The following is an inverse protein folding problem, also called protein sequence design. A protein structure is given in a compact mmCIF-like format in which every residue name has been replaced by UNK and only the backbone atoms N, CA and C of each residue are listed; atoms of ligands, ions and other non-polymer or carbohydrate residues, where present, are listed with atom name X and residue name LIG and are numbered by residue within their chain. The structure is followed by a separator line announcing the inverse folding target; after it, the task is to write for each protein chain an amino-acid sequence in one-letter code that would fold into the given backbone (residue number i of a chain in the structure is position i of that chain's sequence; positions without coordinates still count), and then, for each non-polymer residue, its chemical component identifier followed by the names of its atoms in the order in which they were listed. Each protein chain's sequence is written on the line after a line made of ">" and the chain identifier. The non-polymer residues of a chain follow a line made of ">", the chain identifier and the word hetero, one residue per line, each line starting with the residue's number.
data_IF_474480727917
#
_entry.id   IF_474480727917
#
_cell.length_a   1.000
_cell.length_b   1.000
_cell.length_c   1.000
_cell.angle_alpha   90.00
_cell.angle_beta   90.00
_cell.angle_gamma   90.00
#
_symmetry.space_group_name_H-M   'P 1'
#
loop_
_entity.id
_entity.type
_entity.pdbx_description
1 polymer ?
#
# COMPACT_ATOMS: atom_id res chain seq x y z
N UNK A 1 -12.66 -17.16 16.58
CA UNK A 1 -12.83 -16.66 15.37
C UNK A 1 -11.36 -17.01 14.56
N UNK A 2 -11.54 -18.12 14.25
CA UNK A 2 -10.72 -18.77 13.47
C UNK A 2 -10.09 -18.14 12.25
N UNK A 3 -8.75 -17.73 12.11
CA UNK A 3 -7.93 -17.41 11.01
C UNK A 3 -7.62 -18.48 10.34
N UNK A 4 -8.42 -18.85 9.24
CA UNK A 4 -8.01 -19.35 8.57
C UNK A 4 -6.81 -19.00 7.71
N UNK A 5 -6.03 -20.34 7.23
CA UNK A 5 -4.69 -20.33 7.08
C UNK A 5 -4.48 -19.51 5.63
N UNK A 6 -3.82 -18.54 5.72
CA UNK A 6 -3.69 -17.32 4.31
C UNK A 6 -2.83 -18.50 3.61
N UNK A 7 -3.25 -18.81 2.17
CA UNK A 7 -2.78 -19.58 1.28
C UNK A 7 -1.44 -18.56 0.73
N UNK A 8 -0.29 -19.54 0.93
CA UNK A 8 0.75 -18.17 0.15
C UNK A 8 0.49 -17.96 -1.33
N UNK A 9 0.22 -18.83 -1.72
CA UNK A 9 -0.40 -18.95 -3.56
C UNK A 9 -1.29 -17.76 -3.41
N UNK A 10 -1.78 -17.16 -2.87
CA UNK A 10 -2.92 -15.66 -2.68
C UNK A 10 -2.18 -14.39 -2.91
N UNK A 11 -0.82 -14.12 -2.98
CA UNK A 11 0.30 -13.20 -2.68
C UNK A 11 0.47 -12.96 -4.53
N UNK A 12 0.58 -11.61 -4.69
CA UNK A 12 0.93 -11.01 -5.58
C UNK A 12 2.28 -11.43 -6.05
N UNK A 13 3.12 -10.83 -4.79
CA UNK A 13 4.40 -10.63 -5.09
C UNK A 13 5.05 -11.37 -4.64
N UNK A 14 6.30 -12.15 -4.98
CA UNK A 14 6.79 -13.48 -4.90
C UNK A 14 7.89 -13.52 -3.20
N UNK A 15 8.10 -14.44 -3.31
CA UNK A 15 9.25 -14.40 -1.99
C UNK A 15 10.25 -13.75 -2.30
N UNK A 16 10.51 -13.91 -3.38
CA UNK A 16 12.29 -13.44 -3.99
C UNK A 16 12.59 -11.67 -4.43
N UNK A 17 11.29 -11.33 -4.66
CA UNK A 17 10.95 -10.02 -4.89
C UNK A 17 10.26 -9.20 -3.80
N UNK A 18 9.85 -9.81 -2.73
CA UNK A 18 9.36 -9.64 -1.31
C UNK A 18 10.50 -9.22 -0.79
N UNK A 19 11.41 -9.88 -0.61
CA UNK A 19 12.85 -9.81 0.22
C UNK A 19 13.77 -8.57 -0.47
N UNK A 20 13.37 -8.94 -1.65
CA UNK A 20 14.47 -7.63 -2.72
C UNK A 20 14.18 -6.43 -2.52
N UNK A 21 12.93 -6.30 -1.84
CA UNK A 21 12.41 -4.82 -1.71
C UNK A 21 12.68 -4.66 -0.39
N UNK A 22 12.66 -5.71 0.58
CA UNK A 22 12.51 -5.48 1.52
C UNK A 22 14.45 -4.83 2.23
N UNK A 23 15.30 -5.40 1.06
CA UNK A 23 16.58 -5.44 1.10
C UNK A 23 17.27 -4.24 0.05
N UNK A 24 16.44 -3.56 -0.26
CA UNK A 24 16.60 -2.37 -1.07
C UNK A 24 17.42 -2.61 -2.74
N UNK A 25 17.14 -3.79 -2.82
CA UNK A 25 17.68 -4.36 -4.32
C UNK A 25 16.72 -4.23 -5.80
N UNK A 26 15.44 -4.09 -4.93
CA UNK A 26 14.90 -4.20 -5.91
C UNK A 26 14.40 -2.76 -7.49
N UNK A 27 15.07 -3.01 -8.73
CA UNK A 27 15.05 -2.29 -9.26
C UNK A 27 14.40 -1.00 -9.39
N UNK A 28 13.14 -1.67 -9.71
CA UNK A 28 11.59 -1.11 -9.91
C UNK A 28 10.69 -1.08 -8.72
N UNK A 29 10.50 -0.72 -7.74
CA UNK A 29 9.24 -1.31 -6.30
C UNK A 29 7.73 -0.55 -7.08
N UNK A 30 7.73 0.06 -7.77
CA UNK A 30 6.57 0.68 -8.46
C UNK A 30 5.19 -0.17 -8.86
N UNK A 31 6.57 -1.74 -9.52
CA UNK A 31 6.39 -2.97 -10.00
C UNK A 31 5.32 -3.49 -9.47
N UNK A 32 5.48 -3.21 -8.23
CA UNK A 32 5.46 -4.39 -6.82
C UNK A 32 4.64 -3.77 -5.74
N UNK A 33 4.45 -2.56 -5.85
CA UNK A 33 4.44 -1.81 -4.49
C UNK A 33 3.08 -0.90 -5.02
N UNK A 34 2.28 -0.69 -3.90
CA UNK A 34 0.70 0.14 -4.33
C UNK A 34 -0.15 -0.50 -4.64
N UNK A 35 -0.93 0.14 -5.52
CA UNK A 35 -2.53 -0.47 -5.56
C UNK A 35 -2.22 -0.75 -6.98
N UNK A 36 -2.73 -2.79 -7.42
CA UNK A 36 -2.20 -2.78 -9.18
C UNK A 36 -3.69 -4.06 -8.74
N UNK A 37 -4.13 -4.02 -9.93
CA UNK A 37 -5.80 -5.05 -10.23
C UNK A 37 -5.97 -5.46 -9.40
N UNK A 38 -7.02 -3.82 -8.51
CA UNK A 38 -7.25 -4.04 -7.23
C UNK A 38 -6.99 -4.91 -6.14
N UNK A 39 -5.66 -4.86 -5.69
CA UNK A 39 -4.83 -5.32 -4.62
C UNK A 39 -4.01 -4.26 -4.38
N UNK A 40 -3.07 -4.24 -2.92
CA UNK A 40 -2.41 -3.52 -2.46
C UNK A 40 -1.36 -4.28 -1.86
N UNK A 41 0.08 -3.60 -2.60
CA UNK A 41 0.91 -4.30 -1.69
C UNK A 41 1.63 -3.44 -1.15
N UNK A 42 2.07 -3.61 0.30
CA UNK A 42 2.76 -2.17 1.36
C UNK A 42 4.22 -3.02 2.06
N UNK A 43 5.15 -2.37 1.77
CA UNK A 43 6.68 -2.64 2.88
C UNK A 43 6.13 -1.34 4.26
N UNK A 44 5.93 -1.99 5.02
CA UNK A 44 6.04 -1.41 6.69
C UNK A 44 6.98 -1.92 7.21
N UNK A 45 8.46 -1.14 7.02
CA UNK A 45 9.12 -2.08 8.29
C UNK A 45 8.99 -1.50 9.42
N UNK A 46 9.05 -2.52 10.57
CA UNK A 46 8.44 -2.91 11.90
C UNK A 46 6.82 -2.97 12.04
N UNK A 47 5.89 -2.84 11.08
CA UNK A 47 4.76 -3.34 11.68
C UNK A 47 4.54 -5.01 11.51
N UNK A 48 3.61 -5.22 12.29
CA UNK A 48 3.49 -6.74 12.29
C UNK A 48 1.87 -7.42 11.60
N UNK A 49 1.20 -6.26 11.94
CA UNK A 49 0.11 -5.96 11.03
C UNK A 49 -0.33 -4.74 10.48
N UNK A 50 -1.47 -4.69 9.63
CA UNK A 50 -1.38 -3.40 8.92
C UNK A 50 -3.27 -3.66 8.31
N UNK A 51 -3.31 -2.38 8.15
CA UNK A 51 -4.72 -2.42 7.59
C UNK A 51 -4.96 -1.11 6.39
N UNK A 52 -6.08 -1.32 5.84
CA UNK A 52 -6.55 -0.43 4.70
C UNK A 52 -7.57 0.18 4.91
N UNK A 53 -7.65 1.20 4.46
CA UNK A 53 -8.76 2.07 5.09
C UNK A 53 -9.09 2.86 3.87
N UNK A 54 -10.44 2.25 3.40
CA UNK A 54 -11.33 3.23 2.17
C UNK A 54 -12.69 4.19 2.24
N UNK A 55 -12.54 5.28 2.46
CA UNK A 55 -13.59 6.14 2.84
C UNK A 55 -14.09 5.60 3.94
N UNK A 56 -14.99 5.97 4.61
CA UNK A 56 -16.18 5.78 5.69
C UNK A 56 -16.24 4.45 6.53
N UNK A 57 -15.96 3.23 5.71
CA UNK A 57 -16.01 1.74 6.05
C UNK A 57 -14.70 1.89 7.55
N UNK A 58 -14.82 0.67 8.06
CA UNK A 58 -14.04 -0.13 8.87
C UNK A 58 -12.72 -0.56 8.03
N UNK A 59 -11.61 -0.39 8.55
CA UNK A 59 -10.42 -0.55 8.03
C UNK A 59 -10.13 -2.28 7.53
N UNK A 60 -9.74 -2.57 6.32
CA UNK A 60 -10.08 -4.04 5.90
C UNK A 60 -8.30 -4.58 6.88
N UNK A 61 -8.10 -5.51 6.82
CA UNK A 61 -6.93 -6.12 7.00
C UNK A 61 -6.17 -6.50 5.94
N UNK A 62 -5.33 -6.01 6.04
CA UNK A 62 -3.67 -6.73 5.06
C UNK A 62 -2.90 -7.83 5.21
N UNK A 63 -2.94 -8.91 4.49
CA UNK A 63 -2.13 -10.29 5.01
C UNK A 63 -0.57 -10.11 4.99
N UNK A 64 -0.39 -10.45 5.99
CA UNK A 64 1.46 -10.56 6.35
C UNK A 64 1.83 -11.20 5.57
N UNK A 65 3.21 -10.73 4.45
CA UNK A 65 3.74 -11.64 3.66
C UNK A 65 4.68 -13.07 4.38
N UNK A 66 4.40 -14.41 4.44
CA UNK A 66 4.71 -15.26 4.89
C UNK A 66 6.86 -14.74 4.97
N UNK A 67 7.29 -15.04 3.77
CA UNK A 67 8.43 -14.63 3.67
C UNK A 67 9.13 -13.38 4.26
N UNK A 68 8.54 -12.38 4.29
CA UNK A 68 9.02 -10.86 4.17
C UNK A 68 8.23 -10.02 5.43
N UNK A 69 8.92 -10.37 6.94
CA UNK A 69 8.31 -9.08 8.00
C UNK A 69 8.34 -8.06 7.40
N UNK A 70 6.77 -7.32 7.82
CA UNK A 70 6.38 -6.18 7.05
C UNK A 70 6.03 -5.76 5.76
N UNK A 71 5.84 -6.89 5.27
CA UNK A 71 5.55 -7.10 3.81
C UNK A 71 3.85 -7.16 3.82
N UNK A 72 2.98 -6.59 3.23
CA UNK A 72 1.53 -6.97 3.91
C UNK A 72 0.75 -6.90 2.07
N UNK A 73 -0.13 -7.49 1.58
CA UNK A 73 -1.06 -7.47 0.44
C UNK A 73 -2.23 -7.70 1.21
N UNK A 74 -3.38 -6.81 0.45
CA UNK A 74 -4.36 -6.91 0.45
C UNK A 74 -5.35 -6.52 -0.63
N UNK A 75 -6.78 -6.70 -0.55
CA UNK A 75 -7.46 -6.28 -1.51
C UNK A 75 -7.97 -4.68 -1.17
N UNK A 76 -8.17 -3.82 -2.25
CA UNK A 76 -8.38 -2.63 -2.29
C UNK A 76 -9.12 -2.03 -3.97
N UNK A 77 -10.09 -1.16 -3.59
CA UNK A 77 -10.97 -0.46 -4.60
C UNK A 77 -10.24 0.58 -5.25
N UNK A 78 -9.50 0.36 -6.51
CA UNK A 78 -8.66 1.46 -6.81
C UNK A 78 -9.26 2.39 -7.15
N UNK A 79 -10.55 2.95 -7.25
CA UNK A 79 -11.36 4.05 -7.48
C UNK A 79 -11.85 4.96 -6.26
N UNK A 80 -10.87 4.16 -4.72
CA UNK A 80 -10.88 5.14 -3.77
C UNK A 80 -9.70 5.63 -3.28
N UNK A 81 -9.54 6.78 -2.74
CA UNK A 81 -8.30 7.03 -1.57
C UNK A 81 -8.49 6.10 -0.71
N UNK A 82 -7.29 5.83 -0.23
CA UNK A 82 -6.85 5.33 1.13
C UNK A 82 -5.78 5.15 1.77
N UNK A 83 -5.89 5.39 3.49
CA UNK A 83 -4.40 5.16 4.16
C UNK A 83 -4.48 3.57 4.96
N UNK A 84 -3.27 4.09 5.00
CA UNK A 84 -2.53 2.14 5.78
C UNK A 84 -2.69 2.39 7.37
N UNK A 85 -2.97 1.61 8.18
CA UNK A 85 -2.67 1.76 9.42
C UNK A 85 -1.81 0.61 9.72
N UNK A 86 -0.86 0.84 10.06
CA UNK A 86 0.42 -0.03 10.36
C UNK A 86 0.40 -0.09 12.33
N UNK A 87 0.66 -1.75 12.59
CA UNK A 87 1.09 -1.86 14.27
C UNK A 87 1.92 -2.41 14.56
N UNK A 88 3.34 -2.19 15.55
CA UNK A 88 4.06 -2.78 16.28
C UNK A 88 4.21 -3.90 16.90
N UNK A 89 4.55 -4.68 17.11
CA UNK A 89 4.57 -5.83 18.48
C UNK A 89 4.17 -5.09 19.63
N UNK A 90 4.26 -3.92 19.85
CA UNK A 90 4.11 -3.50 21.49
C UNK A 90 2.39 -2.84 21.50
N UNK A 91 1.84 -2.77 19.64
CA UNK A 91 0.67 -2.49 19.70
C UNK A 91 0.24 -0.85 19.75
N UNK A 92 1.50 -0.49 18.81
CA UNK A 92 1.54 1.05 19.25
C UNK A 92 1.17 1.36 17.66
N UNK A 93 -0.04 1.85 17.11
CA UNK A 93 -0.85 2.05 15.84
C UNK A 93 0.12 3.46 15.23
N UNK A 94 -0.12 3.34 13.72
CA UNK A 94 0.29 4.55 13.12
C UNK A 94 -0.57 4.76 11.78
N UNK A 95 -0.77 5.71 11.50
CA UNK A 95 -1.65 5.92 10.06
C UNK A 95 -0.58 6.36 9.02
N UNK A 96 -0.35 5.90 7.82
CA UNK A 96 0.77 6.15 6.99
C UNK A 96 -0.11 6.59 5.43
N UNK A 97 0.60 7.55 4.68
CA UNK A 97 -0.52 7.51 3.41
C UNK A 97 0.87 6.76 2.88
N UNK A 98 0.26 6.10 1.91
CA UNK A 98 1.37 5.05 0.40
C UNK A 98 1.96 5.56 -0.13
N UNK A 99 3.39 5.84 0.34
CA UNK A 99 3.83 6.64 -1.00
C UNK A 99 3.88 5.75 -2.66
N UNK A 100 3.55 4.76 -3.09
CA UNK A 100 3.35 4.10 -3.95
C UNK A 100 2.16 4.17 -4.67
N UNK A 101 1.49 4.98 -3.65
CA UNK A 101 -0.33 5.21 -4.19
C UNK A 101 -0.60 5.84 -5.78
N UNK A 102 0.59 6.20 -6.30
CA UNK A 102 0.27 6.79 -7.53
C UNK A 102 1.37 5.97 -8.44
N UNK A 103 0.74 5.46 -9.17
CA UNK A 103 1.42 4.39 -9.98
C UNK A 103 2.60 5.09 -11.14
N UNK A 104 3.22 4.67 -11.45
CA UNK A 104 4.11 4.97 -12.31
C UNK A 104 4.04 6.13 -13.44
N UNK A 105 2.80 6.93 -13.57
CA UNK A 105 2.31 7.66 -15.07
C UNK A 105 1.25 8.53 -13.68
N UNK A 106 1.13 9.76 -13.24
CA UNK A 106 0.38 10.87 -13.60
C UNK A 106 -0.46 10.27 -15.04
N UNK A 107 -1.26 9.28 -15.10
CA UNK A 107 -2.15 8.80 -16.30
C UNK A 107 -3.83 9.14 -15.39
N UNK A 108 -4.29 10.06 -16.18
CA UNK A 108 -5.81 10.46 -15.97
C UNK A 108 -6.57 10.82 -14.76
N UNK A 109 -5.63 10.77 -14.04
CA UNK A 109 -6.52 11.32 -12.43
C UNK A 109 -6.26 13.14 -12.27
N UNK A 110 -5.24 13.66 -13.20
CA UNK A 110 -5.42 15.12 -13.30
C UNK A 110 -6.97 15.63 -14.10
N UNK A 111 -7.52 15.18 -15.25
CA UNK A 111 -8.63 15.31 -15.95
C UNK A 111 -9.76 15.27 -15.08
N UNK A 112 -9.97 14.60 -13.92
CA UNK A 112 -10.78 15.02 -12.63
C UNK A 112 -10.61 15.89 -11.75
N UNK A 113 -9.29 16.28 -11.62
CA UNK A 113 -9.17 17.53 -10.53
C UNK A 113 -9.09 19.11 -11.22
N UNK A 114 -8.94 19.05 -12.59
CA UNK A 114 -9.02 20.37 -13.53
C UNK A 114 -10.74 21.16 -13.14
N UNK A 115 -11.46 20.59 -12.63
CA UNK A 115 -12.87 20.53 -12.54
C UNK A 115 -13.45 21.89 -11.53
N UNK A 116 -12.54 22.21 -10.50
CA UNK A 116 -12.93 23.06 -9.24
C UNK A 116 -12.09 24.09 -8.84
N UNK A 117 -11.50 25.53 -9.94
CA UNK A 117 -10.61 25.97 -9.43
C UNK A 117 -10.35 26.65 -8.05
N UNK A 118 -10.00 25.99 -7.00
CA UNK A 118 -8.98 27.29 -6.11
C UNK A 118 -7.77 25.76 -5.37
N UNK A 119 -7.23 24.99 -5.88
CA UNK A 119 -5.92 24.65 -5.18
C UNK A 119 -4.27 25.50 -5.55
N UNK A 120 -4.16 26.07 -5.05
CA UNK A 120 -2.51 26.44 -4.85
C UNK A 120 -1.94 25.59 -4.22
N UNK A 121 -1.61 24.40 -4.34
CA UNK A 121 -0.33 23.97 -4.09
C UNK A 121 0.01 22.98 -5.08
N UNK A 122 0.66 23.67 -6.10
CA UNK A 122 1.11 23.26 -7.36
C UNK A 122 3.19 22.61 -6.91
N UNK A 123 3.47 22.75 -5.92
CA UNK A 123 4.89 22.31 -5.01
C UNK A 123 5.01 21.06 -4.56
N UNK A 124 3.98 20.39 -4.35
CA UNK A 124 4.15 18.96 -3.82
C UNK A 124 5.10 17.89 -4.57
N UNK A 125 4.55 18.14 -5.93
CA UNK A 125 5.28 16.88 -7.23
C UNK A 125 6.60 17.46 -7.29
N UNK A 126 7.94 18.16 -6.42
CA UNK A 126 8.96 18.48 -6.84
C UNK A 126 9.77 18.85 -5.01
N UNK A 127 10.10 17.51 -4.51
CA UNK A 127 10.25 17.83 -3.05
C UNK A 127 12.24 16.77 -3.22
N UNK A 128 12.91 17.49 -3.10
CA UNK A 128 14.42 16.92 -3.58
C UNK A 128 14.71 15.51 -3.23
#
# INVERSE_FOLDING_TARGET
>A
MTNGPVNSDDFRVSNDEARAIAEGRHGDPFSLLGPQDGRLAVWLPGAVAAWVKQGRKKPAPLTPHPACPGFFEGLVDPAKPYTIRGEDAAGTGWEVIDPYRFGPVLGELDEYLLGEGDHRRLWEALGA
#
